data_IF_855115745188
#
_entry.id   IF_855115745188
#
_cell.length_a   1.000
_cell.length_b   1.000
_cell.length_c   1.000
_cell.angle_alpha   90.00
_cell.angle_beta   90.00
_cell.angle_gamma   90.00
#
_symmetry.space_group_name_H-M   'P 1'
#
loop_
_entity.id
_entity.type
_entity.pdbx_description
1 polymer ?
#
# COMPACT_ATOMS: atom_id res chain seq x y z
N UNK A 1 -4.45 1.88 -21.90
CA UNK A 1 -4.21 3.06 -21.15
C UNK A 1 -2.68 2.60 -20.47
N UNK A 2 -1.85 3.99 -20.17
CA UNK A 2 -0.50 3.46 -19.50
C UNK A 2 -0.82 3.77 -18.22
N UNK A 3 -0.06 2.60 -17.42
CA UNK A 3 -0.34 1.98 -15.88
C UNK A 3 0.08 3.44 -15.11
N UNK A 4 -0.80 4.29 -14.92
CA UNK A 4 -0.40 5.44 -13.85
C UNK A 4 -1.73 6.15 -13.63
N UNK A 5 -2.97 5.56 -13.67
CA UNK A 5 -3.84 5.33 -13.59
C UNK A 5 -4.85 4.31 -12.73
N UNK A 6 -5.45 4.25 -11.49
CA UNK A 6 -6.12 3.55 -11.02
C UNK A 6 -7.58 4.17 -10.79
N UNK A 7 -8.51 3.02 -10.03
CA UNK A 7 -10.02 3.29 -9.86
C UNK A 7 -10.72 3.79 -11.31
N UNK A 8 -12.17 3.55 -11.30
CA UNK A 8 -13.11 4.09 -12.55
C UNK A 8 -13.80 5.27 -11.64
N UNK A 9 -14.32 5.64 -11.08
CA UNK A 9 -15.06 6.56 -10.68
C UNK A 9 -14.23 7.10 -9.41
N UNK A 10 -14.14 6.82 -8.51
CA UNK A 10 -13.17 7.17 -7.85
C UNK A 10 -11.52 7.22 -8.05
N UNK A 11 -11.15 7.74 -8.74
CA UNK A 11 -9.69 7.22 -9.70
C UNK A 11 -8.54 8.11 -9.38
N UNK A 12 -7.29 8.15 -9.53
CA UNK A 12 -6.19 8.81 -9.31
C UNK A 12 -5.50 8.18 -10.53
N UNK A 13 -4.84 9.55 -10.59
CA UNK A 13 -3.37 9.61 -11.73
C UNK A 13 -2.12 9.95 -11.09
N UNK A 14 -1.31 9.35 -11.31
CA UNK A 14 0.37 9.58 -10.25
C UNK A 14 0.79 10.52 -11.13
N UNK A 15 2.09 11.11 -10.83
CA UNK A 15 3.05 11.73 -12.02
C UNK A 15 4.58 11.53 -10.89
N UNK A 16 5.14 12.34 -11.70
CA UNK A 16 6.58 12.80 -10.78
C UNK A 16 7.40 11.46 -10.63
N UNK A 17 8.47 11.57 -10.23
CA UNK A 17 10.25 10.80 -10.33
C UNK A 17 10.68 10.69 -9.03
N UNK A 18 11.38 9.66 -8.55
CA UNK A 18 12.15 10.04 -7.09
C UNK A 18 13.13 10.80 -7.02
N UNK A 19 13.85 10.97 -7.86
CA UNK A 19 14.48 12.40 -8.30
C UNK A 19 14.42 13.52 -8.60
N UNK A 20 13.00 13.60 -9.71
CA UNK A 20 12.79 15.13 -9.76
C UNK A 20 12.23 16.12 -9.07
N UNK A 21 11.38 17.00 -9.61
CA UNK A 21 11.69 18.28 -8.65
C UNK A 21 10.20 17.80 -7.75
N UNK A 22 9.41 17.18 -8.13
CA UNK A 22 8.31 17.15 -7.30
C UNK A 22 7.40 15.59 -7.35
N UNK A 23 6.54 15.20 -6.66
CA UNK A 23 5.41 13.88 -7.36
C UNK A 23 4.03 14.98 -7.36
N UNK A 24 2.82 14.57 -7.84
CA UNK A 24 1.84 14.48 -7.41
C UNK A 24 1.16 13.37 -8.03
N UNK A 25 -0.51 14.03 -7.70
CA UNK A 25 -1.50 12.78 -8.42
C UNK A 25 -2.46 13.86 -8.57
N UNK A 26 -3.70 13.62 -9.33
CA UNK A 26 -4.95 14.18 -9.56
C UNK A 26 -6.03 13.07 -8.72
N UNK A 27 -6.93 13.28 -8.05
CA UNK A 27 -7.88 12.42 -7.52
C UNK A 27 -8.86 12.66 -8.60
N UNK A 28 -9.90 12.33 -9.16
CA UNK A 28 -11.21 12.35 -9.59
C UNK A 28 -11.92 11.55 -8.98
N UNK A 29 -13.59 11.97 -9.23
CA UNK A 29 -14.71 11.26 -8.77
C UNK A 29 -14.72 11.90 -7.11
N UNK A 30 -13.88 12.27 -6.58
CA UNK A 30 -13.94 12.89 -4.79
C UNK A 30 -15.47 13.01 -4.68
N UNK A 31 -16.30 12.69 -3.96
CA UNK A 31 -17.97 13.20 -4.13
C UNK A 31 -17.60 15.00 -3.40
N UNK A 32 -18.34 15.75 -3.46
CA UNK A 32 -18.56 17.46 -2.83
C UNK A 32 -19.07 17.17 -1.41
N UNK A 33 -18.66 18.49 -0.80
CA UNK A 33 -19.10 18.82 0.27
C UNK A 33 -18.33 18.50 1.56
N UNK A 34 -17.09 17.66 1.31
CA UNK A 34 -16.74 17.02 2.41
C UNK A 34 -15.60 18.17 3.08
N UNK A 35 -15.22 17.88 4.59
CA UNK A 35 -14.05 18.90 4.84
C UNK A 35 -13.18 18.10 4.49
N UNK A 36 -12.03 19.17 3.68
CA UNK A 36 -10.82 18.48 2.96
C UNK A 36 -9.62 19.98 3.48
N UNK A 37 -8.77 19.74 4.27
CA UNK A 37 -7.44 20.12 4.27
C UNK A 37 -6.49 19.41 3.98
N UNK A 38 -4.81 20.09 3.92
CA UNK A 38 -3.73 18.92 4.03
C UNK A 38 -3.37 18.70 5.23
N UNK A 39 -3.81 18.87 6.57
CA UNK A 39 -3.72 17.94 7.90
C UNK A 39 -4.51 17.10 7.84
N UNK A 40 -5.76 17.28 7.22
CA UNK A 40 -6.44 15.67 6.59
C UNK A 40 -5.27 14.53 5.91
N UNK A 41 -4.75 14.94 4.87
CA UNK A 41 -3.69 13.74 4.71
C UNK A 41 -2.27 13.88 4.79
N UNK A 42 -1.87 14.98 5.87
CA UNK A 42 -0.54 14.91 5.78
C UNK A 42 -0.27 13.82 7.48
N UNK A 43 -0.79 13.37 7.96
CA UNK A 43 -0.93 12.41 9.41
C UNK A 43 -0.60 11.20 8.58
N UNK A 44 -1.66 10.39 7.54
CA UNK A 44 -1.10 9.51 6.72
C UNK A 44 0.57 9.10 5.84
N UNK A 45 0.82 10.81 5.37
CA UNK A 45 1.77 10.76 4.70
C UNK A 45 2.96 10.83 5.68
N UNK A 46 2.98 11.07 6.89
CA UNK A 46 3.91 11.08 8.35
C UNK A 46 4.05 9.75 8.72
N UNK A 47 2.73 8.76 8.24
CA UNK A 47 3.41 7.32 8.81
C UNK A 47 4.07 7.05 8.02
N UNK A 48 3.65 7.00 6.23
CA UNK A 48 4.41 6.90 5.42
C UNK A 48 5.67 7.00 5.53
N UNK A 49 6.18 8.52 5.18
CA UNK A 49 7.37 8.92 5.10
C UNK A 49 8.86 8.52 5.55
N UNK A 50 9.83 8.70 4.97
CA UNK A 50 11.01 7.79 5.28
C UNK A 50 11.74 8.98 6.45
N UNK A 51 13.10 8.06 7.26
CA UNK A 51 13.29 8.58 8.25
C UNK A 51 12.48 8.28 9.54
N UNK A 52 11.50 7.96 9.56
CA UNK A 52 10.59 7.91 10.80
C UNK A 52 11.20 7.19 12.11
N UNK A 53 11.86 6.38 11.94
CA UNK A 53 12.34 5.60 13.33
C UNK A 53 13.62 4.90 12.38
N UNK A 54 14.69 4.42 13.95
CA UNK A 54 15.94 3.80 13.79
C UNK A 54 15.81 2.37 12.52
N UNK A 55 14.79 2.14 12.43
CA UNK A 55 14.90 0.64 11.25
C UNK A 55 14.41 1.18 9.78
N UNK A 56 14.37 2.66 9.31
CA UNK A 56 14.17 2.96 8.04
C UNK A 56 15.17 3.75 7.65
N UNK A 57 14.88 4.08 6.35
CA UNK A 57 15.98 4.58 5.79
C UNK A 57 16.31 6.24 6.16
N UNK A 58 17.61 6.72 6.11
CA UNK A 58 18.35 7.93 6.75
C UNK A 58 17.90 8.83 5.94
N UNK A 59 16.62 8.75 4.86
CA UNK A 59 16.83 10.00 3.96
C UNK A 59 15.49 10.95 4.55
N UNK A 60 15.67 11.62 5.12
CA UNK A 60 15.02 12.63 5.35
C UNK A 60 14.00 13.89 4.49
N UNK A 61 12.55 13.34 3.95
CA UNK A 61 12.04 13.91 3.59
C UNK A 61 10.58 14.57 4.30
N UNK A 62 10.01 15.90 4.06
CA UNK A 62 9.15 16.00 5.30
C UNK A 62 7.84 15.56 4.79
N UNK A 63 7.18 14.87 3.52
CA UNK A 63 6.65 14.96 2.46
C UNK A 63 5.59 15.62 2.75
N UNK A 64 5.41 16.84 2.69
CA UNK A 64 4.53 17.80 2.85
C UNK A 64 3.41 18.42 1.64
N UNK A 65 2.35 17.93 1.95
CA UNK A 65 1.38 17.78 0.66
C UNK A 65 0.66 19.33 0.19
N UNK A 66 0.36 19.62 -0.51
CA UNK A 66 -0.31 20.75 -1.25
C UNK A 66 -1.28 20.29 -2.11
N UNK A 67 -2.60 20.69 -1.70
CA UNK A 67 -3.81 20.83 -2.38
C UNK A 67 -3.44 22.49 -3.18
N UNK A 68 -3.65 22.11 -4.75
CA UNK A 68 -4.08 22.55 -5.96
C UNK A 68 -5.12 23.29 -6.47
N UNK A 69 -6.28 22.15 -6.28
CA UNK A 69 -7.06 21.98 -6.62
C UNK A 69 -8.87 21.73 -6.15
N UNK A 70 -9.66 21.26 -6.85
CA UNK A 70 -10.46 20.41 -6.16
C UNK A 70 -11.55 20.77 -4.55
N UNK A 71 -10.90 22.20 -3.91
CA UNK A 71 -11.48 22.52 -2.69
C UNK A 71 -11.52 23.74 -2.60
N UNK A 72 -12.92 24.39 -1.89
CA UNK A 72 -13.10 26.07 -2.21
C UNK A 72 -13.80 25.91 -0.63
N UNK A 73 -13.43 27.10 0.14
CA UNK A 73 -14.03 27.43 1.68
C UNK A 73 -13.33 25.95 2.18
N UNK A 74 -12.24 25.64 2.37
CA UNK A 74 -12.03 23.99 3.46
C UNK A 74 -13.17 22.79 2.70
N UNK A 75 -14.17 22.79 1.38
CA UNK A 75 -14.81 21.62 1.19
C UNK A 75 -14.65 21.17 -0.22
N UNK A 76 -14.80 19.96 -0.35
CA UNK A 76 -14.27 19.06 -2.05
C UNK A 76 -15.50 20.10 -2.67
N UNK A 77 -15.08 20.15 -4.04
CA UNK A 77 -15.83 20.83 -5.06
C UNK A 77 -16.51 19.74 -5.87
N UNK A 78 -15.88 18.48 -5.99
CA UNK A 78 -16.69 17.70 -6.99
C UNK A 78 -15.91 17.88 -8.22
N UNK A 79 -14.86 18.36 -8.12
CA UNK A 79 -13.81 18.77 -9.20
C UNK A 79 -12.73 18.02 -9.10
N UNK A 80 -11.51 17.78 -9.95
CA UNK A 80 -9.99 17.35 -9.58
C UNK A 80 -9.68 17.89 -8.68
N UNK A 81 -9.37 16.96 -7.66
CA UNK A 81 -8.15 17.61 -6.38
C UNK A 81 -6.42 17.45 -7.38
N UNK A 82 -6.04 18.40 -7.49
CA UNK A 82 -4.55 18.34 -7.57
C UNK A 82 -3.48 17.99 -6.54
N UNK A 83 -2.63 17.18 -6.34
CA UNK A 83 -1.84 17.44 -5.29
C UNK A 83 -0.42 17.18 -5.68
N UNK A 84 0.59 17.95 -4.73
CA UNK A 84 1.65 17.73 -4.79
C UNK A 84 2.55 17.73 -3.63
N UNK A 85 3.87 16.88 -4.16
CA UNK A 85 4.68 16.98 -2.66
C UNK A 85 5.99 17.05 -3.58
N UNK A 86 6.21 18.18 -2.90
CA UNK A 86 8.61 18.35 -3.25
C UNK A 86 9.36 17.68 -3.38
N UNK A 87 10.48 17.54 -3.61
CA UNK A 87 11.57 16.37 -3.31
C UNK A 87 12.13 17.32 -2.50
N UNK A 88 12.89 17.33 -1.47
CA UNK A 88 13.82 18.16 -0.99
C UNK A 88 15.27 17.18 -0.40
N UNK A 89 14.95 16.09 -0.24
CA UNK A 89 16.52 15.55 0.06
C UNK A 89 17.01 14.29 -0.67
N UNK A 90 17.16 14.78 -2.33
CA UNK A 90 17.65 14.26 -3.45
C UNK A 90 18.89 14.06 -3.11
N UNK A 91 19.99 12.84 -3.48
CA UNK A 91 21.00 13.07 -3.67
C UNK A 91 21.75 12.46 -5.01
N UNK A 92 21.18 12.92 -6.22
CA UNK A 92 21.67 12.11 -7.11
C UNK A 92 23.28 11.70 -7.70
N UNK A 93 24.01 12.02 -6.70
CA UNK A 93 25.49 11.64 -6.89
C UNK A 93 25.91 10.37 -6.41
N UNK A 94 24.89 9.99 -5.08
CA UNK A 94 25.33 8.24 -4.78
C UNK A 94 24.47 7.29 -5.78
N UNK A 95 24.44 7.60 -7.12
CA UNK A 95 23.66 6.69 -8.20
C UNK A 95 25.10 6.68 -9.24
N UNK A 96 26.00 7.13 -9.47
CA UNK A 96 27.25 7.17 -10.27
C UNK A 96 27.36 6.13 -10.75
N UNK A 97 27.92 4.90 -9.83
CA UNK A 97 28.67 3.93 -9.91
C UNK A 97 27.59 2.77 -10.69
N UNK A 98 25.85 2.79 -10.27
CA UNK A 98 24.86 1.97 -10.72
C UNK A 98 24.31 2.96 -12.21
N UNK A 99 25.09 3.92 -12.78
CA UNK A 99 24.76 4.55 -14.41
C UNK A 99 24.94 3.44 -15.38
N UNK A 100 25.59 2.78 -15.26
CA UNK A 100 26.16 1.66 -16.51
C UNK A 100 25.92 0.26 -16.15
N UNK A 101 25.48 -0.18 -14.78
CA UNK A 101 25.04 -1.58 -14.48
C UNK A 101 23.81 -1.88 -14.40
N UNK A 102 23.34 -2.86 -13.90
CA UNK A 102 22.45 -3.09 -13.74
C UNK A 102 21.99 -3.74 -12.08
N UNK A 103 21.10 -3.19 -11.10
CA UNK A 103 20.58 -3.79 -9.75
C UNK A 103 20.22 -4.94 -10.09
N UNK A 104 20.54 -6.17 -9.56
CA UNK A 104 19.98 -7.65 -9.30
C UNK A 104 18.59 -7.22 -8.61
N UNK A 105 17.74 -7.86 -8.87
CA UNK A 105 16.19 -7.88 -8.32
C UNK A 105 15.77 -6.21 -8.48
N UNK A 106 16.25 -5.53 -8.81
CA UNK A 106 15.52 -4.12 -8.95
C UNK A 106 14.84 -4.00 -10.78
N UNK A 107 14.39 -2.74 -11.29
CA UNK A 107 13.65 -2.59 -12.09
C UNK A 107 14.87 -2.17 -13.57
N UNK A 108 15.82 -1.65 -12.95
CA UNK A 108 16.60 -1.09 -13.99
C UNK A 108 17.01 -1.97 -15.37
N UNK A 109 17.20 -3.00 -15.65
CA UNK A 109 17.13 -3.86 -16.54
C UNK A 109 15.99 -3.82 -17.57
N UNK A 110 14.72 -4.32 -17.08
CA UNK A 110 13.41 -3.89 -17.37
C UNK A 110 12.99 -2.73 -18.06
N UNK A 111 13.33 -1.67 -17.10
CA UNK A 111 13.38 0.06 -18.01
C UNK A 111 13.89 -0.17 -18.96
N UNK A 112 15.24 -0.13 -18.77
CA UNK A 112 16.27 -0.24 -20.03
C UNK A 112 15.74 -1.00 -21.28
N UNK A 113 15.23 -2.43 -21.33
CA UNK A 113 14.68 -2.86 -22.04
C UNK A 113 13.88 -2.50 -22.53
N UNK A 114 12.32 -1.71 -21.95
CA UNK A 114 11.49 -1.44 -22.03
C UNK A 114 11.13 0.35 -22.84
N UNK A 115 11.84 1.16 -22.37
CA UNK A 115 12.05 1.95 -22.51
C UNK A 115 13.25 2.73 -23.49
N UNK A 116 14.25 2.08 -23.74
CA UNK A 116 15.24 2.57 -24.24
C UNK A 116 16.05 3.46 -23.66
N UNK A 117 15.54 3.88 -22.49
CA UNK A 117 16.14 4.36 -21.35
C UNK A 117 15.48 4.51 -20.18
N UNK A 118 16.64 4.63 -19.09
CA UNK A 118 16.00 5.14 -17.81
C UNK A 118 16.81 5.82 -17.02
N UNK A 119 15.74 6.61 -16.02
CA UNK A 119 16.86 7.50 -14.73
C UNK A 119 17.46 6.76 -13.91
N UNK A 120 18.74 6.71 -14.04
CA UNK A 120 19.60 6.03 -13.40
C UNK A 120 19.53 6.04 -11.65
N UNK A 121 19.36 7.52 -11.47
CA UNK A 121 19.04 8.19 -10.19
C UNK A 121 17.67 7.72 -9.32
N UNK A 122 17.71 6.61 -8.66
CA UNK A 122 17.03 6.34 -7.54
C UNK A 122 15.97 5.47 -8.01
N UNK A 123 15.99 5.25 -9.27
CA UNK A 123 15.18 4.39 -10.07
C UNK A 123 13.84 5.24 -10.57
N UNK A 124 13.60 6.33 -10.45
CA UNK A 124 12.64 7.11 -11.34
C UNK A 124 11.37 6.54 -10.55
N UNK A 125 10.45 6.61 -11.35
CA UNK A 125 8.74 5.41 -11.32
C UNK A 125 8.99 4.50 -10.50
N UNK A 126 9.98 3.25 -10.90
CA UNK A 126 9.68 2.23 -9.57
C UNK A 126 9.88 2.40 -8.55
N UNK A 127 10.89 3.49 -7.86
CA UNK A 127 10.89 3.87 -6.66
C UNK A 127 9.79 3.96 -5.88
N UNK A 128 10.00 3.21 -4.90
CA UNK A 128 8.52 3.23 -3.21
C UNK A 128 8.35 4.67 -3.07
N UNK A 129 9.30 6.09 -3.56
CA UNK A 129 8.87 7.45 -3.56
C UNK A 129 7.50 7.76 -4.13
N UNK A 130 7.36 7.17 -5.49
CA UNK A 130 5.88 7.20 -5.88
C UNK A 130 4.61 7.00 -5.10
N UNK A 131 4.56 5.82 -3.66
CA UNK A 131 3.92 5.70 -3.53
C UNK A 131 3.15 6.99 -2.02
N UNK A 132 4.08 7.97 -2.06
CA UNK A 132 3.56 8.87 -1.46
C UNK A 132 2.26 9.43 -1.81
N UNK A 133 2.52 9.89 -3.24
CA UNK A 133 0.82 10.44 -4.13
C UNK A 133 -0.84 9.54 -3.95
N UNK A 134 -0.04 8.00 -3.90
CA UNK A 134 -0.78 7.01 -3.44
C UNK A 134 -1.33 7.09 -2.32
N UNK A 135 -0.73 7.51 -0.83
CA UNK A 135 -1.19 7.55 0.77
C UNK A 135 -1.62 8.73 0.94
N UNK A 136 -1.03 10.00 -0.15
CA UNK A 136 -1.97 11.25 -0.12
C UNK A 136 -3.84 11.21 -0.55
N UNK A 137 -3.30 10.45 -1.79
CA UNK A 137 -5.22 10.03 -2.10
C UNK A 137 -5.76 8.91 -1.70
N UNK A 138 -5.03 7.87 -0.68
CA UNK A 138 -5.89 6.95 0.20
C UNK A 138 -6.35 7.88 1.55
N UNK A 139 -5.77 8.41 1.97
CA UNK A 139 -6.26 9.67 3.16
C UNK A 139 -7.50 9.95 2.64
N UNK A 140 -8.14 10.60 1.68
CA UNK A 140 -8.99 11.40 0.93
C UNK A 140 -10.20 9.69 1.04
N UNK A 141 -9.73 9.18 0.62
CA UNK A 141 -10.53 7.84 0.46
C UNK A 141 -10.91 7.44 2.05
N UNK A 142 -10.05 7.01 3.16
CA UNK A 142 -10.15 6.69 4.06
C UNK A 142 -10.71 7.82 4.82
N UNK A 143 -10.57 9.40 4.48
CA UNK A 143 -11.45 10.20 5.60
C UNK A 143 -12.87 9.93 4.95
N UNK A 144 -13.30 10.32 3.73
CA UNK A 144 -14.78 9.46 3.08
C UNK A 144 -15.12 8.71 3.86
N UNK A 145 -14.70 7.37 3.88
CA UNK A 145 -15.53 6.27 4.28
C UNK A 145 -16.00 6.14 5.61
N UNK A 146 -14.54 6.70 6.82
CA UNK A 146 -14.36 6.87 7.76
C UNK A 146 -15.95 7.93 8.51
N UNK A 147 -16.05 8.79 8.09
CA UNK A 147 -16.37 10.03 8.20
C UNK A 147 -18.53 9.61 7.82
N UNK A 148 -18.24 8.75 6.33
CA UNK A 148 -19.57 8.85 5.91
C UNK A 148 -20.02 7.38 5.75
N UNK A 149 -19.28 6.31 6.24
CA UNK A 149 -20.12 4.80 6.58
C UNK A 149 -19.52 4.44 8.15
N UNK A 150 -18.23 4.86 8.22
CA UNK A 150 -17.81 4.31 9.97
C UNK A 150 -16.82 3.24 9.56
N UNK A 151 -16.45 3.34 7.93
CA UNK A 151 -15.71 2.04 7.94
C UNK A 151 -14.33 2.65 8.15
N UNK A 152 -13.13 1.93 8.65
CA UNK A 152 -12.17 1.96 9.46
C UNK A 152 -11.19 0.93 8.29
N UNK A 153 -10.32 1.48 7.76
CA UNK A 153 -8.76 0.63 7.06
C UNK A 153 -7.39 1.00 7.54
N UNK A 154 -7.41 -0.47 8.39
CA UNK A 154 -6.23 -0.29 9.51
C UNK A 154 -5.17 -1.21 8.94
N UNK A 155 -3.83 -1.28 8.43
CA UNK A 155 -2.47 -1.48 8.27
C UNK A 155 -1.86 -2.32 9.52
N UNK A 156 -1.15 -3.47 9.12
CA UNK A 156 -0.32 -3.86 10.46
C UNK A 156 0.58 -4.72 10.37
N UNK A 157 1.87 -4.97 10.60
CA UNK A 157 2.90 -6.12 10.57
C UNK A 157 2.27 -7.27 11.12
N UNK A 158 2.08 -8.29 10.05
CA UNK A 158 1.67 -9.38 10.89
C UNK A 158 3.19 -10.85 10.46
N UNK A 159 3.91 -10.92 9.75
CA UNK A 159 5.06 -11.25 10.10
C UNK A 159 6.58 -10.25 9.51
N UNK A 160 7.72 -10.14 10.21
CA UNK A 160 8.41 -10.08 9.45
C UNK A 160 10.00 -10.88 9.53
N UNK A 161 10.38 -11.28 8.18
CA UNK A 161 11.17 -12.44 8.26
C UNK A 161 10.40 -13.91 8.80
N UNK A 162 11.31 -14.48 9.35
CA UNK A 162 11.10 -15.68 10.33
C UNK A 162 9.51 -15.14 11.01
N UNK A 163 9.83 -14.13 12.09
CA UNK A 163 8.91 -14.03 12.80
C UNK A 163 7.70 -13.75 13.33
N UNK A 164 6.21 -14.49 13.18
CA UNK A 164 5.31 -14.41 12.92
C UNK A 164 4.42 -13.54 14.46
N UNK A 165 3.69 -12.98 13.86
CA UNK A 165 2.90 -11.93 14.66
C UNK A 165 1.59 -12.37 14.70
N UNK A 166 0.82 -11.89 16.33
CA UNK A 166 -0.41 -12.02 16.37
C UNK A 166 -1.31 -10.36 16.41
N UNK A 167 -2.38 -10.44 15.52
CA UNK A 167 -3.02 -9.12 16.27
C UNK A 167 -3.84 -8.89 17.21
N UNK A 168 -3.59 -9.04 18.82
CA UNK A 168 -3.86 -8.59 19.75
C UNK A 168 -4.17 -7.37 20.21
N UNK A 169 -3.95 -6.23 19.24
CA UNK A 169 -3.68 -4.98 20.52
C UNK A 169 -3.52 -4.00 19.27
N UNK A 170 -4.97 -3.53 18.28
CA UNK A 170 -5.11 -2.75 17.46
C UNK A 170 -4.74 -1.40 17.92
N UNK A 171 -4.94 -0.90 19.14
CA UNK A 171 -4.47 0.37 19.05
C UNK A 171 -2.65 0.68 19.12
N UNK A 172 -2.23 -0.40 19.11
CA UNK A 172 -0.22 -0.51 19.97
C UNK A 172 0.01 -0.10 18.32
N UNK A 173 -0.68 0.07 17.49
CA UNK A 173 0.01 -0.23 15.70
C UNK A 173 0.71 1.22 15.88
N UNK A 174 0.15 2.19 15.78
CA UNK A 174 0.94 3.52 15.67
C UNK A 174 1.87 4.06 16.67
N UNK A 175 1.85 3.45 17.79
CA UNK A 175 2.99 3.85 18.46
C UNK A 175 4.05 2.79 18.78
N UNK A 176 4.70 2.10 17.78
CA UNK A 176 5.54 1.47 17.65
C UNK A 176 6.10 1.68 16.10
N UNK A 177 7.38 1.35 16.15
CA UNK A 177 8.48 1.64 15.14
C UNK A 177 7.76 0.46 13.66
N UNK A 178 7.09 -0.68 13.95
CA UNK A 178 6.91 -1.80 13.26
C UNK A 178 5.27 -1.76 12.58
N UNK A 179 4.66 -0.82 13.57
CA UNK A 179 3.41 -0.53 12.81
C UNK A 179 2.56 -2.06 13.54
N UNK A 180 2.94 -2.75 14.48
CA UNK A 180 3.24 -4.08 15.04
C UNK A 180 1.33 -4.03 15.75
N UNK A 181 0.78 -5.40 15.74
CA UNK A 181 -0.22 -5.41 16.57
C UNK A 181 0.13 -5.86 18.24
N UNK A 182 1.04 -6.78 17.67
CA UNK A 182 1.53 -7.68 19.38
C UNK A 182 2.86 -6.87 20.02
N UNK A 183 2.56 -6.37 20.76
CA UNK A 183 3.30 -5.02 21.90
C UNK A 183 4.44 -5.92 22.22
N UNK A 184 4.25 -7.43 22.55
CA UNK A 184 4.99 -8.31 23.04
C UNK A 184 6.55 -8.72 22.75
N UNK A 185 6.10 -8.62 21.23
CA UNK A 185 6.99 -9.03 20.54
C UNK A 185 8.55 -8.04 19.65
N UNK A 186 7.98 -6.55 20.25
CA UNK A 186 8.67 -5.64 20.00
C UNK A 186 10.34 -5.64 20.30
N UNK A 187 10.52 -5.63 21.10
CA UNK A 187 11.79 -6.20 21.63
C UNK A 187 12.83 -7.45 20.93
N UNK A 188 11.89 -8.27 20.14
CA UNK A 188 12.68 -9.38 19.47
C UNK A 188 12.40 -8.81 18.11
N UNK A 189 11.16 -8.02 17.46
CA UNK A 189 11.75 -7.37 16.63
C UNK A 189 13.01 -6.28 16.00
N UNK A 190 13.03 -5.49 17.15
CA UNK A 190 14.48 -4.37 17.42
C UNK A 190 15.82 -5.18 17.06
N UNK A 191 15.32 -6.58 18.03
CA UNK A 191 17.10 -7.14 17.88
C UNK A 191 17.09 -7.83 16.69
N UNK A 192 16.03 -8.23 15.86
CA UNK A 192 16.31 -8.81 14.73
C UNK A 192 16.72 -7.99 13.70
N UNK A 193 16.17 -6.63 13.60
CA UNK A 193 16.32 -5.80 13.09
C UNK A 193 18.01 -5.22 12.90
N UNK A 194 18.57 -4.93 13.90
CA UNK A 194 20.09 -4.61 14.64
C UNK A 194 20.25 -5.60 13.98
N UNK A 195 20.54 -7.00 14.09
CA UNK A 195 21.56 -8.07 13.40
C UNK A 195 21.18 -7.91 11.87
N UNK A 196 20.60 -8.02 11.62
CA UNK A 196 20.04 -7.51 9.98
C UNK A 196 20.96 -6.74 8.97
N UNK A 197 20.78 -5.15 9.96
CA UNK A 197 21.83 -4.31 9.62
C UNK A 197 22.89 -4.50 9.69
N UNK A 198 23.84 -4.99 10.70
CA UNK A 198 25.15 -5.52 11.10
C UNK A 198 25.58 -6.57 9.90
N UNK A 199 24.96 -7.27 9.63
CA UNK A 199 25.19 -7.52 8.42
C UNK A 199 24.76 -7.19 7.02
N UNK A 200 24.58 -6.13 7.04
CA UNK A 200 24.39 -5.31 5.52
C UNK A 200 23.23 -5.46 4.57
N UNK A 201 22.35 -6.95 5.44
CA UNK A 201 21.24 -7.64 4.16
C UNK A 201 20.07 -6.73 4.65
N UNK A 202 18.62 -7.72 3.63
CA UNK A 202 17.75 -7.09 3.90
C UNK A 202 16.76 -8.33 4.05
N UNK A 203 15.85 -7.77 4.87
CA UNK A 203 14.85 -8.67 4.74
C UNK A 203 12.90 -8.80 4.36
N UNK A 204 12.52 -9.87 3.57
CA UNK A 204 11.17 -9.61 3.53
C UNK A 204 9.72 -9.79 5.17
N UNK A 205 9.06 -9.08 4.58
CA UNK A 205 7.67 -9.20 5.66
C UNK A 205 5.65 -8.78 4.69
N UNK A 206 5.31 -9.57 5.65
CA UNK A 206 3.48 -10.12 5.29
C UNK A 206 3.19 -8.48 6.39
N UNK A 207 2.55 -7.70 5.63
CA UNK A 207 1.60 -6.66 6.18
C UNK A 207 0.09 -7.90 5.47
N UNK A 208 -0.81 -7.05 7.13
CA UNK A 208 -2.00 -7.28 6.48
C UNK A 208 -3.36 -5.76 6.61
N UNK A 209 -4.14 -6.08 6.02
CA UNK A 209 -5.32 -4.51 6.20
C UNK A 209 -6.62 -5.10 6.67
N UNK A 210 -6.87 -4.50 7.23
CA UNK A 210 -8.39 -5.23 7.96
C UNK A 210 -9.30 -3.61 7.52
N UNK A 211 -10.65 -3.86 7.07
CA UNK A 211 -11.56 -2.84 6.65
C UNK A 211 -12.17 -3.01 7.69
N UNK A 212 -12.92 -2.58 8.64
CA UNK A 212 -13.77 -2.74 9.57
C UNK A 212 -14.98 -2.48 9.39
N UNK A 213 -15.97 -2.40 9.63
CA UNK A 213 -17.44 -1.71 9.51
C UNK A 213 -18.21 -2.22 7.81
N UNK A 214 -17.57 -3.00 7.51
CA UNK A 214 -17.87 -2.83 5.79
C UNK A 214 -18.95 -3.53 5.45
N UNK A 215 -20.04 -2.09 4.45
CA UNK A 215 -21.34 -2.98 4.53
C UNK A 215 -21.38 -3.87 3.52
N UNK A 216 -22.33 -4.84 3.63
CA UNK A 216 -23.00 -5.85 2.12
C UNK A 216 -22.99 -5.02 1.42
N UNK A 217 -22.75 -5.97 -0.27
CA UNK A 217 -23.24 -5.56 -1.72
C UNK A 217 -21.91 -4.42 -2.37
N UNK A 218 -20.92 -4.55 -1.87
CA UNK A 218 -19.75 -3.69 -2.36
C UNK A 218 -18.51 -5.09 -3.78
N UNK A 219 -18.54 -4.86 -4.97
CA UNK A 219 -17.95 -5.27 -5.76
C UNK A 219 -18.81 -6.20 -6.82
N UNK A 220 -18.31 -6.98 -7.83
CA UNK A 220 -19.35 -7.55 -8.82
C UNK A 220 -18.99 -8.85 -8.58
N UNK A 221 -20.05 -10.12 -9.06
CA UNK A 221 -19.92 -11.16 -9.49
C UNK A 221 -19.19 -12.08 -10.21
N UNK A 222 -18.72 -11.27 -11.25
CA UNK A 222 -17.81 -12.12 -12.09
C UNK A 222 -16.70 -11.14 -12.47
N UNK A 223 -16.36 -10.21 -13.19
CA UNK A 223 -15.53 -9.32 -13.33
C UNK A 223 -15.49 -8.00 -12.64
N UNK A 224 -14.53 -7.56 -11.82
CA UNK A 224 -14.16 -6.42 -10.42
C UNK A 224 -14.78 -6.95 -9.40
N UNK A 225 -14.71 -8.36 -9.01
CA UNK A 225 -14.96 -8.67 -7.68
C UNK A 225 -14.14 -8.13 -6.45
N UNK A 226 -14.67 -7.80 -5.73
CA UNK A 226 -13.84 -6.55 -4.99
C UNK A 226 -12.71 -6.88 -4.36
N UNK A 227 -12.30 -8.74 -4.42
CA UNK A 227 -10.90 -9.13 -3.83
C UNK A 227 -10.13 -9.22 -5.02
N UNK A 228 -10.76 -9.16 -6.39
CA UNK A 228 -9.83 -9.10 -7.27
C UNK A 228 -9.22 -8.07 -7.70
N UNK A 229 -9.86 -6.47 -7.14
CA UNK A 229 -9.64 -5.06 -7.55
C UNK A 229 -8.56 -4.73 -6.57
N UNK A 230 -8.74 -5.66 -4.81
CA UNK A 230 -7.99 -5.16 -3.57
C UNK A 230 -6.30 -6.20 -4.63
N UNK A 231 -6.48 -7.22 -5.13
CA UNK A 231 -5.38 -8.10 -5.19
C UNK A 231 -4.57 -7.04 -6.52
N UNK A 232 -5.52 -6.55 -7.30
CA UNK A 232 -4.76 -5.64 -8.47
C UNK A 232 -3.92 -4.30 -7.65
N UNK A 233 -5.05 -3.38 -6.97
CA UNK A 233 -4.37 -2.95 -6.57
C UNK A 233 -3.07 -2.78 -5.09
N UNK A 234 -3.33 -4.11 -4.74
CA UNK A 234 -1.93 -4.41 -3.32
C UNK A 234 -0.86 -5.08 -4.32
N UNK A 235 -0.69 -5.86 -5.39
CA UNK A 235 -0.02 -6.49 -6.22
C UNK A 235 0.75 -5.23 -7.26
N UNK A 236 0.55 -4.03 -7.32
CA UNK A 236 0.88 -2.59 -8.11
C UNK A 236 2.13 -2.26 -6.74
N UNK A 237 1.96 -2.64 -5.20
CA UNK A 237 2.64 -2.22 -4.75
C UNK A 237 3.91 -2.32 -5.04
N UNK A 238 4.93 -1.61 -4.53
CA UNK A 238 6.68 -2.43 -4.76
C UNK A 238 7.01 -3.30 -3.75
N UNK A 239 7.59 -3.97 -4.68
CA UNK A 239 7.95 -5.26 -3.86
C UNK A 239 7.39 -6.47 -2.96
N UNK A 240 5.52 -6.46 -3.78
CA UNK A 240 4.70 -6.94 -3.55
C UNK A 240 5.20 -8.11 -4.17
N UNK A 241 4.76 -9.31 -4.22
CA UNK A 241 5.39 -10.82 -4.67
C UNK A 241 3.92 -11.40 -4.62
N UNK A 242 3.07 -11.60 -3.45
CA UNK A 242 1.98 -12.27 -2.83
C UNK A 242 0.53 -11.40 -2.13
N UNK A 243 -0.32 -12.07 -2.75
CA UNK A 243 -1.72 -11.26 -1.80
C UNK A 243 -2.03 -12.74 -1.70
N UNK A 244 -3.22 -12.56 0.20
CA UNK A 244 -4.34 -13.49 0.29
C UNK A 244 -5.17 -12.48 0.61
N UNK A 245 -6.51 -12.98 0.68
CA UNK A 245 -7.79 -12.94 0.91
C UNK A 245 -8.38 -13.86 1.94
N UNK A 246 -8.49 -13.05 3.26
CA UNK A 246 -8.99 -14.02 4.45
C UNK A 246 -7.80 -15.39 4.61
N UNK A 247 -8.34 -16.77 4.74
CA UNK A 247 -7.56 -18.12 4.83
C UNK A 247 -6.89 -18.23 3.45
N UNK A 248 -6.64 -16.97 2.22
CA UNK A 248 -5.67 -17.36 1.52
C UNK A 248 -5.33 -18.58 0.95
N UNK A 249 -4.00 -18.79 1.12
CA UNK A 249 -3.48 -20.39 0.64
C UNK A 249 -3.80 -21.39 1.88
N UNK A 250 -4.01 -21.17 2.63
CA UNK A 250 -4.41 -21.61 3.90
C UNK A 250 -5.52 -22.46 3.70
N UNK A 251 -6.29 -22.01 2.87
CA UNK A 251 -7.52 -22.64 2.21
C UNK A 251 -7.99 -23.96 1.69
N UNK A 252 -6.59 -24.27 1.45
CA UNK A 252 -5.90 -26.02 0.32
C UNK A 252 -6.06 -26.48 1.31
N UNK A 253 -5.60 -26.52 2.47
CA UNK A 253 -5.81 -27.65 3.18
C UNK A 253 -7.24 -27.79 4.18
N UNK A 254 -8.42 -26.75 4.14
CA UNK A 254 -9.51 -26.67 4.93
C UNK A 254 -10.64 -28.19 4.17
N UNK A 255 -11.22 -28.50 4.59
CA UNK A 255 -12.30 -29.67 4.10
C UNK A 255 -13.26 -28.13 3.72
N UNK A 256 -14.51 -28.36 2.54
CA UNK A 256 -15.23 -27.51 2.28
C UNK A 256 -16.49 -27.63 3.59
N UNK A 257 -16.39 -28.23 4.78
CA UNK A 257 -16.86 -27.85 6.10
C UNK A 257 -16.11 -27.06 6.85
N UNK A 258 -15.19 -27.06 6.90
CA UNK A 258 -13.88 -26.28 7.85
C UNK A 258 -13.86 -24.87 7.27
N UNK A 259 -14.17 -24.69 5.45
CA UNK A 259 -14.02 -23.81 5.63
C UNK A 259 -14.95 -22.65 5.43
N UNK A 260 -16.04 -22.99 5.44
CA UNK A 260 -17.66 -22.30 5.01
C UNK A 260 -17.57 -21.53 6.42
N UNK A 261 -17.87 -20.13 6.01
CA UNK A 261 -18.48 -19.47 7.17
C UNK A 261 -19.67 -19.67 7.39
N UNK A 262 -20.64 -20.34 8.42
CA UNK A 262 -21.57 -20.29 8.53
C UNK A 262 -22.60 -19.23 9.30
N UNK A 263 -23.52 -19.13 8.66
CA UNK A 263 -24.77 -17.57 9.06
C UNK A 263 -25.74 -18.46 10.27
N UNK A 264 -26.07 -17.41 10.83
CA UNK A 264 -27.20 -17.61 11.75
C UNK A 264 -27.87 -16.22 12.22
N UNK A 265 -28.82 -16.00 12.95
CA UNK A 265 -29.39 -14.19 12.74
C UNK A 265 -28.40 -13.43 13.64
N UNK A 266 -27.50 -13.70 14.42
CA UNK A 266 -26.01 -13.05 15.30
C UNK A 266 -25.27 -12.80 14.60
N UNK A 267 -25.10 -13.27 12.82
CA UNK A 267 -24.19 -12.55 12.15
C UNK A 267 -23.48 -14.20 11.66
N UNK A 268 -21.87 -14.28 11.50
CA UNK A 268 -21.51 -15.13 10.49
C UNK A 268 -20.62 -15.58 11.72
N UNK A 269 -20.24 -17.08 11.85
CA UNK A 269 -19.57 -17.81 13.08
C UNK A 269 -18.11 -17.35 12.90
N UNK A 270 -17.41 -17.33 11.55
CA UNK A 270 -15.94 -16.81 11.02
C UNK A 270 -16.13 -16.02 10.48
N UNK A 271 -14.62 -15.92 10.06
CA UNK A 271 -14.10 -15.02 8.56
C UNK A 271 -13.28 -15.16 7.68
N UNK A 272 -13.53 -17.18 7.15
CA UNK A 272 -12.38 -17.74 6.05
C UNK A 272 -12.33 -17.13 4.53
N UNK A 273 -13.38 -16.63 4.34
CA UNK A 273 -13.94 -15.88 3.03
C UNK A 273 -13.11 -14.41 3.10
N UNK A 274 -12.87 -14.05 4.24
CA UNK A 274 -11.75 -12.12 3.91
C UNK A 274 -13.12 -11.81 3.49
N UNK A 275 -14.20 -11.52 4.52
CA UNK A 275 -15.72 -10.23 4.25
C UNK A 275 -15.65 -10.46 2.75
N UNK A 276 -15.48 -11.24 1.72
CA UNK A 276 -16.24 -11.24 0.57
C UNK A 276 -16.85 -12.79 0.00
N UNK A 277 -18.17 -12.81 -0.49
CA UNK A 277 -18.59 -13.90 -0.97
C UNK A 277 -19.52 -13.41 -2.58
N UNK A 278 -18.94 -14.77 -3.04
CA UNK A 278 -18.93 -14.46 -4.57
C UNK A 278 -18.64 -13.38 -5.17
N UNK A 279 -17.43 -12.72 -4.50
CA UNK A 279 -17.00 -11.57 -5.41
C UNK A 279 -17.28 -10.04 -4.62
N UNK A 280 -18.41 -10.01 -3.81
CA UNK A 280 -19.14 -9.13 -3.46
C UNK A 280 -19.28 -9.02 -1.46
N UNK A 281 -18.84 -7.77 -0.71
CA UNK A 281 -18.55 -7.89 0.37
C UNK A 281 -19.83 -8.62 1.12
N UNK A 282 -19.95 -9.13 2.14
CA UNK A 282 -20.67 -10.12 2.74
C UNK A 282 -20.79 -9.33 4.32
N UNK A 283 -20.57 -7.93 4.53
CA UNK A 283 -20.94 -7.35 5.60
C UNK A 283 -20.00 -7.93 6.60
N UNK A 284 -19.10 -8.57 6.87
CA UNK A 284 -18.14 -8.97 7.74
C UNK A 284 -16.55 -8.06 7.02
N UNK A 285 -15.70 -7.43 8.34
CA UNK A 285 -14.35 -7.37 7.94
C UNK A 285 -13.62 -8.04 6.62
N UNK A 286 -13.22 -7.01 6.17
CA UNK A 286 -12.30 -7.53 4.69
C UNK A 286 -11.22 -7.55 5.59
N UNK A 287 -10.02 -8.70 5.37
CA UNK A 287 -9.42 -9.22 5.82
C UNK A 287 -8.16 -9.32 4.29
N UNK A 288 -7.10 -8.89 3.56
CA UNK A 288 -6.07 -8.85 2.50
C UNK A 288 -4.83 -8.93 3.70
N UNK A 289 -3.93 -9.72 3.00
CA UNK A 289 -2.54 -9.65 3.29
C UNK A 289 -1.35 -9.70 1.95
N UNK A 290 -0.18 -9.22 2.04
CA UNK A 290 0.74 -8.47 1.29
C UNK A 290 1.91 -9.52 1.76
N UNK A 291 2.72 -10.30 1.00
CA UNK A 291 3.91 -10.65 1.07
C UNK A 291 4.90 -9.87 0.02
N UNK A 292 5.73 -8.84 0.94
CA UNK A 292 7.05 -8.40 0.41
C UNK A 292 8.28 -8.80 0.12
N UNK A 293 8.73 -8.75 -1.11
CA UNK A 293 10.02 -9.54 -1.12
C UNK A 293 11.28 -8.76 -0.61
N UNK A 294 12.20 -9.27 0.19
CA UNK A 294 13.62 -7.71 0.82
C UNK A 294 13.83 -7.22 -0.25
N UNK A 295 14.57 -6.04 0.37
CA UNK A 295 15.11 -4.76 -0.71
C UNK A 295 16.27 -5.25 -1.89
N UNK A 296 16.15 -5.31 -2.85
CA UNK A 296 17.61 -5.63 -3.12
C UNK A 296 18.83 -4.77 -3.57
N UNK A 297 18.84 -3.82 -2.71
CA UNK A 297 19.86 -2.83 -2.74
C UNK A 297 20.05 -3.29 -1.20
N UNK A 298 21.44 -4.02 -1.08
CA UNK A 298 21.71 -4.37 -0.22
C UNK A 298 23.13 -4.38 -0.17
N UNK A 299 24.30 -4.42 1.00
CA UNK A 299 25.78 -4.08 0.41
C UNK A 299 26.52 -4.80 0.44
N UNK A 300 25.57 -6.18 0.27
CA UNK A 300 26.15 -7.84 -0.10
C UNK A 300 27.13 -6.94 -1.19
N UNK A 301 27.72 -8.06 -1.93
CA UNK A 301 28.35 -7.91 -3.32
C UNK A 301 27.47 -9.19 -4.30
N UNK A 302 26.96 -8.14 -5.27
CA UNK A 302 26.45 -9.41 -6.23
C UNK A 302 26.93 -9.34 -7.59
N UNK A 303 26.51 -10.86 -8.45
CA UNK A 303 26.56 -10.34 -9.37
C UNK A 303 25.75 -9.81 -10.60
N UNK A 304 25.95 -9.08 -11.69
CA UNK A 304 25.10 -8.90 -13.13
C UNK A 304 26.11 -8.53 -14.11
N UNK A 305 25.25 -7.75 -15.22
CA UNK A 305 25.47 -7.43 -16.24
C UNK A 305 25.84 -5.90 -16.33
N UNK A 306 26.77 -5.31 -17.34
CA UNK A 306 26.52 -3.99 -17.51
C UNK A 306 25.23 -3.47 -18.91
N UNK A 307 25.64 -2.21 -19.08
CA UNK A 307 25.03 -1.78 -20.16
C UNK A 307 25.22 -2.48 -21.87
N UNK A 308 26.54 -3.21 -21.73
CA UNK A 308 27.09 -3.66 -23.12
C UNK A 308 26.96 -5.58 -22.72
N UNK A 309 26.25 -6.00 -21.62
CA UNK A 309 26.08 -6.85 -21.54
C UNK A 309 27.24 -7.88 -20.86
N UNK A 310 28.18 -7.48 -20.42
CA UNK A 310 29.62 -8.46 -20.00
C UNK A 310 29.26 -8.31 -18.52
N UNK A 311 29.34 -9.47 -18.09
CA UNK A 311 29.56 -10.04 -16.88
C UNK A 311 30.52 -8.91 -15.52
N UNK A 312 29.96 -8.74 -14.74
CA UNK A 312 30.44 -7.81 -13.39
C UNK A 312 29.74 -7.74 -12.03
N UNK A 313 30.24 -7.00 -11.54
CA UNK A 313 30.15 -7.73 -9.67
C UNK A 313 29.32 -5.98 -9.74
N UNK A 314 28.21 -5.56 -8.51
CA UNK A 314 27.83 -4.17 -7.89
C UNK A 314 27.70 -4.49 -6.34
N UNK A 315 28.07 -3.75 -5.54
CA UNK A 315 27.93 -3.52 -4.38
C UNK A 315 26.88 -2.12 -4.68
N UNK A 316 25.81 -1.91 -3.82
CA UNK A 316 24.70 -1.38 -3.65
C UNK A 316 25.23 -0.21 -2.24
N UNK A 317 25.42 0.87 -2.91
CA UNK A 317 25.90 1.82 -1.75
C UNK A 317 24.68 2.86 -1.63
N UNK A 318 24.33 3.03 -0.97
CA UNK A 318 22.80 4.26 -0.41
C UNK A 318 22.29 3.91 0.74
N UNK A 319 21.27 4.88 1.26
CA UNK A 319 20.35 4.83 2.43
C UNK A 319 19.08 4.27 1.77
N UNK A 320 19.21 3.15 2.36
CA UNK A 320 18.35 1.65 1.70
C UNK A 320 17.29 1.17 3.39
N UNK A 321 16.54 0.71 2.86
CA UNK A 321 15.36 0.45 3.97
C UNK A 321 15.78 -0.93 4.31
N UNK A 322 16.41 -1.52 5.44
CA UNK A 322 16.73 -3.49 5.68
C UNK A 322 15.16 -3.93 5.24
N UNK A 323 13.90 -3.36 5.44
CA UNK A 323 12.29 -4.07 5.49
C UNK A 323 11.99 -2.66 4.51
N UNK A 324 11.55 -2.92 3.43
CA UNK A 324 10.30 -2.21 3.01
C UNK A 324 9.00 -1.88 3.27
N UNK A 325 9.10 -3.71 4.37
CA UNK A 325 7.64 -3.96 4.67
C UNK A 325 6.72 -2.97 5.98
N UNK A 326 7.72 -2.05 6.86
CA UNK A 326 7.34 -1.23 7.53
C UNK A 326 6.82 0.02 6.88
N UNK A 327 7.16 0.26 5.79
CA UNK A 327 6.76 1.57 4.81
C UNK A 327 5.55 1.30 4.34
N UNK A 328 5.57 0.19 3.95
CA UNK A 328 3.97 -0.59 2.81
C UNK A 328 3.03 -0.64 3.48
N UNK A 329 3.08 -0.96 5.05
CA UNK A 329 1.80 -0.77 5.88
C UNK A 329 0.50 0.71 5.36
N UNK A 330 1.20 1.77 5.81
CA UNK A 330 -0.07 3.09 5.42
C UNK A 330 -0.12 2.97 3.69
N UNK A 331 1.04 2.03 3.01
CA UNK A 331 0.45 2.07 1.18
C UNK A 331 -0.03 1.13 1.17
N UNK A 332 -0.75 0.04 2.18
CA UNK A 332 -1.59 -0.88 1.72
C UNK A 332 -2.85 -0.57 1.71
N UNK A 333 -2.60 0.34 3.49
CA UNK A 333 -4.48 0.47 4.17
C UNK A 333 -4.90 1.55 2.59
N UNK A 334 -3.72 2.49 2.34
CA UNK A 334 -4.52 4.05 1.06
C UNK A 334 -4.69 2.83 0.02
N UNK A 335 -3.92 1.82 -0.49
CA UNK A 335 -4.74 1.52 -1.73
C UNK A 335 -6.29 0.28 -1.64
N UNK A 336 -6.27 -0.48 -0.61
CA UNK A 336 -7.23 -0.95 -0.05
C UNK A 336 -8.52 0.14 0.37
N UNK A 337 -8.08 1.49 0.74
CA UNK A 337 -8.95 2.14 1.07
C UNK A 337 -9.73 2.87 -0.81
N UNK A 338 -8.84 3.17 -1.09
CA UNK A 338 -8.80 3.21 -3.11
C UNK A 338 -10.17 2.68 -3.37
N UNK A 339 -9.76 1.65 -3.54
CA UNK A 339 -10.44 0.33 -4.16
C UNK A 339 -12.12 0.07 -3.65
N UNK A 340 -12.17 0.53 -1.82
CA UNK A 340 -13.12 0.24 -1.43
C UNK A 340 -14.31 1.89 -1.41
N UNK A 341 -13.34 2.76 -1.84
CA UNK A 341 -14.31 3.80 -2.20
C UNK A 341 -14.70 3.62 -3.82
N UNK A 342 -13.81 3.32 -4.68
CA UNK A 342 -14.33 3.17 -6.12
C UNK A 342 -16.01 2.62 -5.92
N UNK A 343 -15.39 0.83 -5.60
CA UNK A 343 -16.88 0.15 -5.30
C UNK A 343 -18.30 0.93 -4.74
N UNK A 344 -17.96 1.53 -3.48
CA UNK A 344 -18.78 2.31 -3.08
C UNK A 344 -19.37 3.23 -3.60
N UNK A 345 -18.90 4.10 -4.63
CA UNK A 345 -19.31 5.01 -5.65
C UNK A 345 -20.07 4.60 -6.63
N UNK A 346 -19.62 3.39 -7.15
CA UNK A 346 -20.02 2.03 -8.30
C UNK A 346 -21.01 1.24 -8.05
N UNK A 347 -21.10 1.28 -6.46
CA UNK A 347 -22.54 0.25 -6.18
C UNK A 347 -23.48 1.57 -5.80
N UNK A 348 -23.05 3.07 -5.58
CA UNK A 348 -24.26 3.69 -5.22
C UNK A 348 -24.98 4.14 -6.97
N UNK A 349 -24.20 4.21 -7.66
CA UNK A 349 -24.34 4.63 -9.18
C UNK A 349 -25.10 3.68 -9.62
N UNK A 350 -25.50 2.00 -9.48
CA UNK A 350 -25.99 1.54 -10.11
C UNK A 350 -26.96 0.85 -9.23
N UNK A 351 -27.10 0.82 -8.16
CA UNK A 351 -27.80 0.53 -7.08
C UNK A 351 -28.48 1.15 -5.72
N UNK A 352 -28.38 2.48 -5.93
CA UNK A 352 -28.73 3.52 -4.87
C UNK A 352 -30.25 2.97 -4.56
N UNK A 353 -30.95 2.48 -5.30
CA UNK A 353 -32.80 2.51 -5.10
C UNK A 353 -32.79 0.89 -4.57
N UNK A 354 -31.59 0.01 -4.28
CA UNK A 354 -31.84 -1.56 -3.93
C UNK A 354 -32.52 -1.36 -2.55
N UNK A 355 -33.68 -2.09 -1.90
CA UNK A 355 -33.69 -2.44 -1.01
C UNK A 355 -33.61 -4.03 -1.02
N UNK A 356 -33.04 -4.39 0.32
CA UNK A 356 -33.25 -6.15 0.52
C UNK A 356 -34.25 -6.17 1.46
N UNK A 357 -35.04 -7.35 1.42
CA UNK A 357 -36.07 -7.75 2.22
C UNK A 357 -35.32 -8.54 3.48
N UNK A 358 -34.38 -9.14 3.14
CA UNK A 358 -33.51 -9.98 4.00
C UNK A 358 -32.47 -8.55 4.91
N UNK A 359 -32.79 -9.02 6.03
CA UNK A 359 -31.83 -7.97 7.45
C UNK A 359 -31.01 -8.29 7.22
N UNK A 360 -30.01 -7.22 7.38
CA UNK A 360 -28.61 -7.53 7.60
C UNK A 360 -27.80 -8.03 9.25
N UNK A 361 -27.08 -9.31 8.79
CA UNK A 361 -26.46 -9.98 9.86
C UNK A 361 -25.25 -9.91 9.95
#
# INVERSE_FOLDING_TARGET
MAGNTFGRIFSITTFGESHGRALGCIVDGCPPGMELSEADIQGDLDRRRPGRNRHTTQRNEADQVRILSGVFEGKTTGTPIGLLVENTDQRSKDYGDIKDKFRPGHADYTYQQKYGIRDYRGGGRSSARETTMRVAAGAIAKKYLLERLGIEVRGYLSQLGPIKLCAEDFAAIDDNAFFCADPGRIDELDTFMDELREQGDSIGAKISVLASNMPPGLGEPVFDKLGADIAHGLMSINAVKGIEIGAGFAAVTQRGSEHRDEMSAGGFSKNDAGGTLGGISSGQDLLASIALKPTSSVSVPGKTIDKAGKDTEIVTKGRHDPCVGLRATPIAEAMVALVIMDHYLRNRAQNADVTSETPEI
#
